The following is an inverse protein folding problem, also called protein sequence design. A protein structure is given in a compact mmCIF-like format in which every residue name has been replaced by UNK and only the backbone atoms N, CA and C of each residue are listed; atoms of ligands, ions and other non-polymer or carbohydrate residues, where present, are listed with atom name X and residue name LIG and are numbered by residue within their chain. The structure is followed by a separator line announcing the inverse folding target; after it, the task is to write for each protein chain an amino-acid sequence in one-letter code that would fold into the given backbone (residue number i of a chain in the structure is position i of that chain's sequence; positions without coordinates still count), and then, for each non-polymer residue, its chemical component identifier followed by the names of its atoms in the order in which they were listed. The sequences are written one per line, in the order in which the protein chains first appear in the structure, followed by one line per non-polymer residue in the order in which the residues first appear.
data_IF_767596652981
#
_entry.id   IF_767596652981
#
_cell.length_a   1.000
_cell.length_b   1.000
_cell.length_c   1.000
_cell.angle_alpha   90.00
_cell.angle_beta   90.00
_cell.angle_gamma   90.00
#
_symmetry.space_group_name_H-M   'P 1'
#
loop_
_entity.id
_entity.type
_entity.pdbx_description
1 polymer ?
#
# COMPACT_ATOMS: atom_id res chain seq x y z
N UNK A 1 2.49 -5.69 11.98
CA UNK A 1 1.50 -4.68 13.14
C UNK A 1 0.53 -4.14 12.46
N UNK A 2 -0.73 -4.28 13.52
CA UNK A 2 -2.35 -4.29 13.31
C UNK A 2 -2.82 -2.90 13.63
N UNK A 3 -4.14 -1.93 12.42
CA UNK A 3 -4.11 -0.72 13.24
C UNK A 3 -5.34 -0.53 12.79
N UNK A 4 -5.82 -0.08 13.55
CA UNK A 4 -7.31 0.82 13.20
C UNK A 4 -7.65 2.44 13.76
N UNK A 5 -8.01 3.19 12.35
CA UNK A 5 -7.83 4.73 12.85
C UNK A 5 -8.35 4.89 12.18
N UNK A 6 -9.40 6.32 12.23
CA UNK A 6 -10.54 6.91 11.34
C UNK A 6 -9.66 7.60 10.15
N UNK A 7 -8.80 8.37 10.21
CA UNK A 7 -8.12 8.87 9.32
C UNK A 7 -6.22 8.59 9.82
N UNK A 8 -5.47 8.29 9.05
CA UNK A 8 -3.97 7.88 9.70
C UNK A 8 -3.40 8.36 8.44
N UNK A 9 -2.16 8.95 8.74
CA UNK A 9 -0.93 9.24 8.12
C UNK A 9 0.10 8.54 8.39
N UNK A 10 1.21 7.78 7.22
CA UNK A 10 2.22 7.28 7.65
C UNK A 10 3.31 7.72 6.57
N UNK A 11 4.26 7.48 7.39
CA UNK A 11 6.03 7.71 6.88
C UNK A 11 6.72 6.14 7.33
N UNK A 12 7.12 5.73 6.98
CA UNK A 12 7.76 4.21 6.98
C UNK A 12 8.75 3.93 6.64
N UNK A 13 9.90 3.36 7.00
CA UNK A 13 11.26 3.18 6.01
C UNK A 13 11.40 1.66 7.02
N UNK A 14 11.53 0.83 5.94
CA UNK A 14 12.68 -0.52 7.37
C UNK A 14 12.79 -1.48 5.76
N UNK A 15 13.45 -2.51 6.34
CA UNK A 15 14.67 -3.86 5.45
C UNK A 15 13.15 -4.95 5.21
N UNK A 16 12.36 -5.24 6.03
CA UNK A 16 10.99 -6.01 5.95
C UNK A 16 9.90 -5.34 6.99
N UNK A 17 8.33 -5.22 6.12
CA UNK A 17 7.19 -4.66 7.00
C UNK A 17 6.30 -5.81 6.92
N UNK A 18 5.58 -5.71 7.71
CA UNK A 18 4.33 -6.14 7.85
C UNK A 18 2.93 -5.59 8.20
N UNK A 19 1.97 -4.99 7.03
CA UNK A 19 1.55 -3.64 7.90
C UNK A 19 -0.01 -4.32 7.51
N UNK A 20 -0.92 -4.53 8.40
CA UNK A 20 -2.14 -4.78 8.11
C UNK A 20 -3.09 -3.43 8.88
N UNK A 21 -4.00 -2.83 8.01
CA UNK A 21 -4.46 -1.36 8.59
C UNK A 21 -5.78 -1.23 8.38
N UNK A 22 -6.91 -1.15 9.06
CA UNK A 22 -8.21 -0.38 8.41
C UNK A 22 -8.37 0.93 8.81
N UNK A 23 -9.16 1.37 8.02
CA UNK A 23 -9.33 3.28 8.20
C UNK A 23 -10.18 3.76 7.21
N UNK A 24 -11.06 4.63 7.58
CA UNK A 24 -11.76 5.27 6.66
C UNK A 24 -11.11 6.30 5.57
N UNK A 25 -9.85 6.91 5.89
CA UNK A 25 -8.75 7.51 5.41
C UNK A 25 -7.64 6.97 5.72
N UNK A 26 -6.64 6.91 5.21
CA UNK A 26 -5.13 6.38 5.20
C UNK A 26 -4.60 7.23 3.92
N UNK A 27 -3.83 7.92 4.15
CA UNK A 27 -2.10 8.52 3.59
C UNK A 27 -0.90 7.44 4.22
N UNK A 28 -0.26 7.33 2.65
CA UNK A 28 0.90 6.56 3.10
C UNK A 28 2.11 6.48 2.41
N UNK A 29 3.12 6.75 2.98
CA UNK A 29 4.64 6.38 2.08
C UNK A 29 5.19 5.83 3.04
N UNK A 30 5.94 5.12 1.96
CA UNK A 30 6.63 3.43 2.63
C UNK A 30 7.60 3.34 1.23
N UNK A 31 8.59 2.67 2.11
CA UNK A 31 10.40 2.62 1.64
C UNK A 31 10.58 1.26 2.43
N UNK A 32 11.03 0.57 1.24
CA UNK A 32 10.93 -1.09 2.09
C UNK A 32 11.96 -2.05 1.55
N UNK A 33 12.82 -2.51 1.52
CA UNK A 33 13.22 -4.02 0.36
C UNK A 33 12.30 -5.42 0.38
N UNK A 34 10.94 -5.82 1.23
CA UNK A 34 10.16 -6.15 1.45
C UNK A 34 9.24 -5.93 1.87
N UNK A 35 7.72 -6.14 1.68
CA UNK A 35 6.74 -5.86 1.93
C UNK A 35 5.51 -6.57 2.16
N UNK A 36 4.82 -6.87 2.79
CA UNK A 36 3.54 -7.44 3.11
C UNK A 36 2.23 -6.29 3.93
N UNK A 37 1.36 -6.15 2.91
CA UNK A 37 0.29 -5.45 2.98
C UNK A 37 -0.96 -5.98 3.03
N UNK A 38 -1.96 -5.52 4.12
CA UNK A 38 -3.04 -5.65 3.75
C UNK A 38 -4.07 -4.70 4.19
N UNK A 39 -4.91 -3.90 3.31
CA UNK A 39 -5.32 -2.90 3.97
C UNK A 39 -6.73 -2.52 3.59
N UNK A 40 -7.60 -2.14 4.10
CA UNK A 40 -9.02 -2.15 4.30
C UNK A 40 -9.41 -0.09 3.99
N UNK A 41 -10.13 0.13 3.25
CA UNK A 41 -9.95 2.04 3.51
C UNK A 41 -11.64 2.27 2.66
N UNK A 42 -12.07 3.68 2.85
CA UNK A 42 -13.02 3.74 2.73
C UNK A 42 -11.65 5.13 1.14
N UNK A 43 -10.93 6.09 1.89
CA UNK A 43 -9.93 6.38 1.07
C UNK A 43 -8.29 6.23 1.49
N UNK A 44 -8.02 5.86 0.07
CA UNK A 44 -6.29 5.49 0.23
C UNK A 44 -5.79 6.08 -0.78
N UNK A 45 -4.56 7.04 -0.11
CA UNK A 45 -3.52 7.74 -1.21
C UNK A 45 -2.18 6.72 -0.96
N UNK A 46 -1.38 6.40 -1.27
CA UNK A 46 -0.44 5.40 -1.35
C UNK A 46 1.15 5.90 -2.04
N UNK A 47 2.11 6.01 -1.75
CA UNK A 47 3.51 6.03 -2.48
C UNK A 47 4.36 5.07 -1.78
N UNK A 48 4.46 3.92 -2.58
CA UNK A 48 5.11 2.82 -2.00
C UNK A 48 6.36 2.63 -3.40
N UNK A 49 7.59 2.65 -2.61
CA UNK A 49 8.90 2.02 -3.43
C UNK A 49 9.39 0.74 -2.58
N UNK A 50 9.87 -0.31 -3.24
CA UNK A 50 10.07 -1.86 -2.75
C UNK A 50 10.71 -2.64 -3.67
N UNK A 51 11.45 -3.62 -3.00
CA UNK A 51 11.82 -4.26 -4.21
C UNK A 51 11.11 -5.32 -4.17
N UNK A 52 10.09 -6.08 -3.40
CA UNK A 52 9.16 -6.94 -3.73
C UNK A 52 8.18 -6.30 -3.05
N UNK A 53 6.66 -6.47 -3.05
CA UNK A 53 5.91 -6.20 -2.53
C UNK A 53 4.74 -7.11 -2.54
N UNK A 54 4.27 -7.75 -1.72
CA UNK A 54 2.86 -8.62 -1.93
C UNK A 54 1.71 -7.28 -1.16
N UNK A 55 0.65 -7.34 -1.19
CA UNK A 55 -0.38 -6.21 -1.09
C UNK A 55 -1.89 -7.37 -1.41
N UNK A 56 -2.84 -6.88 -0.36
CA UNK A 56 -3.95 -6.94 -0.67
C UNK A 56 -4.89 -5.74 -0.47
N UNK A 57 -5.34 -4.51 -1.23
CA UNK A 57 -6.04 -3.93 -0.99
C UNK A 57 -7.52 -3.84 -1.03
N UNK A 58 -8.42 -3.50 -0.39
CA UNK A 58 -9.90 -3.20 -0.71
C UNK A 58 -10.04 -1.66 -0.53
N UNK A 59 -11.16 -1.10 -1.14
CA UNK A 59 -11.31 0.49 -0.73
C UNK A 59 -12.39 1.06 -1.88
N UNK A 60 -13.14 2.03 -1.78
CA UNK A 60 -13.91 2.77 -2.30
C UNK A 60 -13.04 3.82 -3.02
N UNK A 61 -12.36 4.10 -2.91
CA UNK A 61 -11.38 5.02 -3.59
C UNK A 61 -9.50 5.11 -3.45
N UNK A 62 -8.84 4.82 -4.52
CA UNK A 62 -7.50 4.71 -4.41
C UNK A 62 -6.81 5.56 -5.54
N UNK A 63 -5.76 6.09 -4.90
CA UNK A 63 -4.66 6.79 -5.36
C UNK A 63 -3.35 6.19 -5.23
N UNK A 64 -3.00 5.58 -6.06
CA UNK A 64 -1.39 4.32 -5.82
C UNK A 64 -0.27 4.58 -7.08
N UNK A 65 0.99 4.96 -6.11
CA UNK A 65 1.74 5.18 -6.84
C UNK A 65 3.15 3.83 -6.45
N UNK A 66 3.14 2.53 -6.93
CA UNK A 66 4.13 1.91 -6.71
C UNK A 66 5.16 1.37 -7.70
N UNK A 67 6.66 1.72 -6.89
CA UNK A 67 7.89 1.10 -7.53
C UNK A 67 8.44 0.03 -7.03
N UNK A 68 8.43 -0.88 -7.93
CA UNK A 68 8.81 -2.43 -7.28
C UNK A 68 9.76 -3.30 -8.64
N UNK A 69 10.57 -4.07 -8.11
CA UNK A 69 11.23 -5.19 -9.00
C UNK A 69 10.11 -5.94 -8.76
N UNK A 70 9.88 -6.52 -8.13
CA UNK A 70 8.80 -7.65 -7.94
C UNK A 70 7.55 -7.42 -6.96
N UNK A 71 5.99 -7.61 -7.76
CA UNK A 71 5.06 -7.05 -7.21
C UNK A 71 3.47 -8.51 -7.13
N UNK A 72 3.33 -8.89 -6.44
CA UNK A 72 2.24 -9.48 -5.87
C UNK A 72 0.94 -8.62 -5.42
N UNK A 73 -0.20 -7.97 -5.93
CA UNK A 73 -0.67 -7.31 -6.06
C UNK A 73 -2.26 -8.00 -6.06
N UNK A 74 -3.34 -8.18 -5.19
CA UNK A 74 -4.97 -7.99 -5.36
C UNK A 74 -5.48 -6.80 -4.81
N UNK A 75 -6.23 -5.92 -5.88
CA UNK A 75 -6.70 -4.67 -5.71
C UNK A 75 -8.43 -4.83 -5.80
N UNK A 76 -9.07 -4.42 -4.95
CA UNK A 76 -10.46 -3.97 -5.35
C UNK A 76 -10.98 -2.95 -4.79
N UNK A 77 -11.55 -2.08 -6.34
CA UNK A 77 -12.05 -0.90 -5.57
C UNK A 77 -12.77 0.06 -6.70
N UNK A 78 -14.02 0.60 -5.75
CA UNK A 78 -14.61 1.01 -6.65
C UNK A 78 -14.58 2.02 -7.62
N UNK A 79 -13.38 3.28 -7.48
CA UNK A 79 -12.71 3.79 -8.52
C UNK A 79 -10.92 3.95 -8.25
N UNK A 80 -10.26 4.29 -8.95
CA UNK A 80 -9.10 4.76 -8.13
C UNK A 80 -7.94 4.76 -9.95
N UNK A 81 -6.50 5.66 -9.20
CA UNK A 81 -5.97 5.44 -9.93
C UNK A 81 -4.64 5.14 -9.70
N UNK A 82 -3.85 3.93 -10.45
CA UNK A 82 -2.51 3.07 -10.13
C UNK A 82 -1.57 2.97 -11.31
N UNK A 83 -0.67 3.67 -10.77
CA UNK A 83 0.57 4.15 -11.27
C UNK A 83 1.85 3.10 -10.72
N UNK A 84 1.41 1.80 -11.60
CA UNK A 84 2.40 0.96 -11.49
C UNK A 84 4.03 0.70 -12.28
N UNK A 85 5.07 1.36 -11.63
CA UNK A 85 6.36 0.87 -12.05
C UNK A 85 6.60 0.05 -11.47
N UNK A 86 6.95 -1.15 -12.49
CA UNK A 86 7.94 -2.78 -12.09
C UNK A 86 8.94 -2.71 -13.21
N UNK A 87 10.51 -2.70 -12.31
CA UNK A 87 11.31 -3.45 -13.74
C UNK A 87 11.41 -4.97 -13.11
N UNK A 88 12.01 -5.81 -14.55
CA UNK A 88 12.31 -6.72 -14.99
C UNK A 88 13.51 -7.03 -13.67
N UNK A 89 13.33 -8.18 -12.56
CA UNK A 89 14.64 -8.49 -11.85
C UNK A 89 15.29 -9.27 -12.90
#
# INVERSE_FOLDING_TARGET
MMLTVTNGEMELTATKGEIELTATKVEMKLTATKVEMKLTATKVEMKLTATKVEMKLTATKVEMKLTATKVEMQLTATKGEIELIASKG
#
